data_IF_399897895635
#
_entry.id   IF_399897895635
#
_cell.length_a   1.000
_cell.length_b   1.000
_cell.length_c   1.000
_cell.angle_alpha   90.00
_cell.angle_beta   90.00
_cell.angle_gamma   90.00
#
_symmetry.space_group_name_H-M   'P 1'
#
loop_
_entity.id
_entity.type
_entity.pdbx_description
1 polymer ?
#
# COMPACT_ATOMS: atom_id res chain seq x y z
N UNK A 1 15.61 -12.15 -13.72
CA UNK A 1 14.38 -11.89 -12.73
C UNK A 1 13.95 -10.20 -12.17
N UNK A 2 13.23 -9.49 -12.62
CA UNK A 2 13.23 -8.36 -12.39
C UNK A 2 12.58 -8.23 -11.16
N UNK A 3 14.39 -8.21 -9.71
CA UNK A 3 13.09 -8.33 -8.40
C UNK A 3 12.90 -6.90 -8.27
N UNK A 4 11.75 -6.79 -7.65
CA UNK A 4 10.59 -5.64 -7.15
C UNK A 4 11.10 -5.05 -6.03
N UNK A 5 11.88 -4.15 -5.75
CA UNK A 5 12.58 -3.77 -4.44
C UNK A 5 11.46 -3.53 -3.34
N UNK A 6 10.58 -2.65 -3.75
CA UNK A 6 10.03 -1.72 -2.26
C UNK A 6 8.31 -1.29 -3.07
N UNK A 7 7.37 -2.18 -2.37
CA UNK A 7 5.79 -1.58 -2.01
C UNK A 7 5.25 -0.86 -1.27
N UNK A 8 5.07 0.32 -1.42
CA UNK A 8 4.27 1.69 -0.36
C UNK A 8 3.20 1.24 -0.68
N UNK A 9 2.11 0.98 0.26
CA UNK A 9 0.82 1.25 0.43
C UNK A 9 -0.07 2.12 1.34
N UNK A 10 -0.08 2.80 0.77
CA UNK A 10 -0.46 4.39 1.32
C UNK A 10 -1.90 4.43 1.95
N UNK A 11 -2.84 4.67 3.12
CA UNK A 11 -4.07 4.03 3.09
C UNK A 11 -4.74 5.79 3.99
N UNK A 12 -5.86 6.01 3.37
CA UNK A 12 -6.65 7.13 4.33
C UNK A 12 -7.98 6.20 5.06
N UNK A 13 -7.32 6.18 6.68
CA UNK A 13 -8.13 5.40 7.62
C UNK A 13 -8.97 3.78 7.21
N UNK A 14 -8.02 3.49 6.34
CA UNK A 14 -7.93 1.71 6.04
C UNK A 14 -7.11 1.01 6.17
N UNK A 15 -6.78 0.75 7.18
CA UNK A 15 -5.43 0.01 8.05
C UNK A 15 -5.92 -1.40 7.31
N UNK A 16 -7.20 -1.81 7.62
CA UNK A 16 -7.58 -3.32 7.73
C UNK A 16 -7.34 -3.84 5.52
N UNK A 17 -7.47 -2.78 4.92
CA UNK A 17 -7.54 -2.67 3.54
C UNK A 17 -6.44 -3.45 3.06
N UNK A 18 -5.53 -2.05 3.53
CA UNK A 18 -3.90 -2.15 3.56
C UNK A 18 -3.61 -3.28 3.64
N UNK A 19 -3.83 -4.07 5.25
CA UNK A 19 -3.12 -5.31 5.57
C UNK A 19 -3.35 -6.73 4.74
N UNK A 20 -5.02 -6.16 4.56
CA UNK A 20 -5.48 -7.43 3.28
C UNK A 20 -4.90 -7.52 1.78
N UNK A 21 -4.24 -6.42 1.39
CA UNK A 21 -3.36 -6.38 0.25
C UNK A 21 -2.09 -6.45 0.18
N UNK A 22 -1.44 -6.47 1.33
CA UNK A 22 -0.22 -6.91 1.66
C UNK A 22 -0.17 -8.23 1.86
N UNK A 23 -1.05 -8.96 2.35
CA UNK A 23 -0.95 -10.39 2.64
C UNK A 23 -1.39 -11.23 1.05
N UNK A 24 -2.25 -10.44 0.21
CA UNK A 24 -2.19 -11.07 -1.16
C UNK A 24 -1.25 -10.69 -1.80
N UNK A 25 -0.33 -9.74 -1.94
CA UNK A 25 0.52 -9.29 -2.78
C UNK A 25 1.51 -9.95 -2.30
N UNK A 26 2.12 -10.90 -0.99
CA UNK A 26 3.17 -11.58 -0.74
C UNK A 26 2.67 -12.85 -1.24
N UNK A 27 2.02 -13.49 -1.78
CA UNK A 27 1.35 -14.39 -2.53
C UNK A 27 2.04 -14.76 -4.00
N UNK A 28 1.66 -13.30 -4.91
CA UNK A 28 2.10 -13.94 -6.01
C UNK A 28 3.04 -12.59 -6.30
N UNK A 29 3.65 -12.11 -5.34
CA UNK A 29 4.73 -10.91 -5.91
C UNK A 29 5.83 -11.12 -4.78
N UNK A 30 7.81 -11.29 -5.49
CA UNK A 30 8.42 -11.31 -4.63
C UNK A 30 9.58 -10.31 -4.10
N UNK A 31 8.22 -8.88 -3.59
CA UNK A 31 8.72 -7.70 -3.02
C UNK A 31 9.55 -7.95 -1.94
N UNK A 32 10.60 -7.07 -2.09
CA UNK A 32 12.14 -7.30 -0.95
C UNK A 32 11.41 -6.85 0.58
N UNK A 33 10.44 -5.93 0.24
CA UNK A 33 10.18 -5.08 1.41
C UNK A 33 8.41 -4.44 0.98
N UNK A 34 7.67 -4.69 1.88
CA UNK A 34 6.03 -3.46 1.69
C UNK A 34 6.09 -2.89 2.78
N UNK A 35 5.96 -1.60 2.79
CA UNK A 35 5.40 -0.84 3.85
C UNK A 35 3.98 -0.34 3.66
N UNK A 36 3.12 -0.66 4.96
CA UNK A 36 2.05 0.43 4.93
C UNK A 36 2.05 1.65 6.16
N UNK A 37 1.90 2.42 5.22
CA UNK A 37 1.46 3.99 6.11
C UNK A 37 0.63 4.67 5.88
N UNK A 38 -0.13 5.76 6.69
CA UNK A 38 -1.15 6.52 6.56
C UNK A 38 -0.40 7.80 5.28
N UNK A 39 -2.24 7.94 4.94
CA UNK A 39 -1.91 9.27 4.52
C UNK A 39 -1.99 10.41 4.53
N UNK A 40 -1.55 11.57 4.11
CA UNK A 40 -1.39 13.01 4.89
C UNK A 40 -1.93 13.81 3.83
N UNK A 41 -1.94 15.11 4.06
CA UNK A 41 -1.93 16.47 3.40
C UNK A 41 -2.80 16.65 2.19
N UNK A 42 -2.54 16.80 1.27
CA UNK A 42 -3.28 16.36 -0.80
C UNK A 42 -3.45 15.21 -1.07
N UNK A 43 -2.76 14.43 -0.35
CA UNK A 43 -3.03 12.62 -0.45
C UNK A 43 -4.08 12.01 -0.14
N UNK A 44 -4.66 12.28 1.46
CA UNK A 44 -5.73 11.87 1.94
C UNK A 44 -7.34 13.10 1.62
N UNK A 45 -6.95 14.01 0.62
CA UNK A 45 -7.82 15.06 0.09
C UNK A 45 -7.97 14.24 -0.86
N UNK A 46 -7.05 13.95 -1.60
CA UNK A 46 -7.81 12.98 -2.93
C UNK A 46 -7.83 11.86 -2.86
N UNK A 47 -7.55 10.61 -1.90
CA UNK A 47 -7.46 9.32 -1.64
C UNK A 47 -9.15 9.28 -0.94
N UNK A 48 -9.53 10.52 -0.48
CA UNK A 48 -10.81 10.98 0.49
C UNK A 48 -10.85 8.85 1.51
N UNK A 49 -12.01 9.37 2.35
CA UNK A 49 -12.17 8.12 3.18
C UNK A 49 -12.39 7.04 2.89
N UNK A 50 -11.11 5.89 3.43
CA UNK A 50 -11.23 4.83 2.76
C UNK A 50 -10.12 4.08 1.48
N UNK A 51 -9.90 5.03 0.97
CA UNK A 51 -8.56 5.18 -0.17
C UNK A 51 -7.62 4.59 0.26
N UNK A 52 -7.06 3.75 -0.84
CA UNK A 52 -5.58 3.15 -0.76
C UNK A 52 -4.72 3.08 -2.16
N UNK A 53 -3.57 3.89 -2.28
CA UNK A 53 -2.57 4.06 -2.99
C UNK A 53 -1.38 3.18 -2.87
N UNK A 54 -1.15 2.42 -4.22
CA UNK A 54 0.00 1.71 -3.97
C UNK A 54 1.16 2.37 -5.10
N UNK A 55 2.31 1.97 -4.85
CA UNK A 55 3.36 2.58 -5.40
C UNK A 55 4.77 1.65 -5.49
N UNK A 56 5.14 1.55 -6.22
CA UNK A 56 6.63 0.26 -6.70
C UNK A 56 7.25 0.68 -8.12
#
# INVERSE_FOLDING_TARGET
MSDLEYLVISHCNNIGLAEKLKANIEKIYDFKKIFIIPTKGLSAMYANDRGVILSY
#
